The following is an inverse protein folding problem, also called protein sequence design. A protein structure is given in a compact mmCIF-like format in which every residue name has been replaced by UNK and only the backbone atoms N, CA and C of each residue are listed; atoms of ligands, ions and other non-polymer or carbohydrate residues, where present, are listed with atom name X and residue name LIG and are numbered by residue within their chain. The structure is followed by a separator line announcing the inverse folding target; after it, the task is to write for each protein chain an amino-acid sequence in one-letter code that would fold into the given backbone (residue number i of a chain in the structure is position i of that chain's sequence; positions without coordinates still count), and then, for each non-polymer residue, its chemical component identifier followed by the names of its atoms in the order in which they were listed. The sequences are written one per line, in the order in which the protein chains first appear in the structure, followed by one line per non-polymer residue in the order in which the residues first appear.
data_IF_926069110443
#
_entry.id   IF_926069110443
#
_cell.length_a   1.000
_cell.length_b   1.000
_cell.length_c   1.000
_cell.angle_alpha   90.00
_cell.angle_beta   90.00
_cell.angle_gamma   90.00
#
_symmetry.space_group_name_H-M   'P 1'
#
loop_
_entity.id
_entity.type
_entity.pdbx_description
1 polymer ?
#
# COMPACT_ATOMS: atom_id res chain seq x y z
N UNK A 1 -25.23 -17.10 14.22
CA UNK A 1 -25.52 -19.09 13.62
C UNK A 1 -26.25 -18.79 12.86
N UNK A 2 -26.35 -19.47 11.31
CA UNK A 2 -27.49 -20.00 10.79
C UNK A 2 -27.71 -21.33 11.28
N UNK A 3 -28.56 -22.11 11.38
CA UNK A 3 -29.11 -23.03 12.16
C UNK A 3 -28.57 -24.16 10.83
N UNK A 4 -27.71 -24.99 10.75
CA UNK A 4 -26.77 -26.04 9.55
C UNK A 4 -27.80 -26.80 9.13
N UNK A 5 -29.10 -27.29 9.63
CA UNK A 5 -30.00 -28.12 8.86
C UNK A 5 -30.96 -26.87 8.05
N UNK A 6 -31.05 -25.67 8.07
CA UNK A 6 -32.10 -24.64 7.40
C UNK A 6 -31.24 -24.69 6.02
N UNK A 7 -29.75 -24.69 6.16
CA UNK A 7 -28.74 -24.80 5.03
C UNK A 7 -28.92 -25.89 4.37
N UNK A 8 -28.79 -26.94 4.71
CA UNK A 8 -29.01 -28.27 3.73
C UNK A 8 -30.34 -27.84 2.57
N UNK A 9 -31.28 -28.16 3.72
CA UNK A 9 -32.38 -27.86 3.15
C UNK A 9 -32.56 -27.27 2.12
N UNK A 10 -31.76 -25.94 2.17
CA UNK A 10 -31.90 -24.81 1.05
C UNK A 10 -31.11 -25.06 -0.10
N UNK A 11 -29.92 -25.63 -0.14
CA UNK A 11 -28.80 -26.28 -0.96
C UNK A 11 -29.69 -27.47 -1.66
N UNK A 12 -30.49 -28.57 -1.01
CA UNK A 12 -31.55 -29.30 -1.83
C UNK A 12 -32.40 -29.17 -2.79
N UNK A 13 -32.97 -28.39 -2.26
CA UNK A 13 -34.22 -27.07 -2.97
C UNK A 13 -33.75 -26.66 -3.87
N UNK A 14 -32.35 -25.75 -4.23
CA UNK A 14 -31.47 -25.19 -5.13
C UNK A 14 -31.20 -26.72 -6.42
N UNK A 15 -30.75 -27.66 -5.67
CA UNK A 15 -30.20 -28.74 -6.70
C UNK A 15 -31.45 -29.68 -7.37
N UNK A 16 -32.25 -29.35 -6.97
CA UNK A 16 -34.03 -29.58 -7.49
C UNK A 16 -34.10 -28.63 -8.28
N UNK A 17 -34.46 -27.53 -8.07
CA UNK A 17 -34.34 -26.89 -9.03
C UNK A 17 -33.32 -26.75 -10.52
N UNK A 18 -32.37 -27.50 -10.57
CA UNK A 18 -31.31 -27.73 -11.14
C UNK A 18 -30.39 -26.38 -11.03
N UNK A 19 -30.43 -25.95 -10.04
CA UNK A 19 -29.59 -23.90 -10.20
C UNK A 19 -28.46 -25.35 -9.43
N UNK A 20 -27.11 -24.83 -9.36
CA UNK A 20 -25.94 -24.72 -8.18
C UNK A 20 -26.02 -23.53 -7.40
N UNK A 21 -25.39 -23.84 -6.73
CA UNK A 21 -25.03 -22.83 -5.65
C UNK A 21 -23.82 -21.43 -6.42
N UNK A 22 -23.07 -21.84 -7.30
CA UNK A 22 -22.03 -21.22 -8.26
C UNK A 22 -22.72 -20.60 -9.38
N UNK A 23 -23.65 -20.96 -9.81
CA UNK A 23 -24.39 -20.76 -11.32
C UNK A 23 -25.22 -19.61 -10.32
N UNK A 24 -26.03 -19.43 -9.02
CA UNK A 24 -26.75 -18.39 -8.73
C UNK A 24 -25.32 -17.36 -8.36
N UNK A 25 -24.66 -17.50 -7.71
CA UNK A 25 -23.31 -16.76 -7.28
C UNK A 25 -23.28 -15.71 -8.37
N UNK A 26 -22.67 -16.31 -9.53
CA UNK A 26 -22.33 -15.95 -10.78
C UNK A 26 -23.18 -15.31 -11.29
N UNK A 27 -24.47 -15.78 -11.21
CA UNK A 27 -25.47 -15.07 -11.82
C UNK A 27 -26.47 -13.39 -11.08
N UNK A 28 -25.98 -13.28 -9.76
CA UNK A 28 -26.55 -12.44 -9.09
C UNK A 28 -24.96 -11.26 -9.20
N UNK A 29 -24.01 -11.95 -9.22
CA UNK A 29 -22.76 -10.86 -9.44
C UNK A 29 -22.67 -10.15 -11.05
N UNK A 30 -23.19 -11.04 -12.05
CA UNK A 30 -22.87 -10.70 -13.28
C UNK A 30 -23.88 -10.04 -13.92
N UNK A 31 -25.15 -9.96 -13.19
CA UNK A 31 -26.71 -9.73 -14.13
C UNK A 31 -27.21 -8.12 -13.21
N UNK A 32 -26.57 -6.99 -13.68
CA UNK A 32 -27.04 -5.75 -13.49
C UNK A 32 -28.15 -5.46 -12.78
N UNK A 33 -29.24 -6.28 -13.53
CA UNK A 33 -30.78 -6.16 -12.72
C UNK A 33 -30.91 -6.46 -11.82
N UNK A 34 -29.91 -7.08 -10.85
CA UNK A 34 -30.21 -7.26 -9.22
C UNK A 34 -29.53 -6.07 -8.62
N UNK A 35 -28.83 -5.17 -8.57
CA UNK A 35 -28.24 -4.05 -8.49
C UNK A 35 -28.76 -3.46 -7.03
N UNK A 36 -30.04 -3.25 -6.85
CA UNK A 36 -30.48 -3.40 -5.37
C UNK A 36 -31.27 -4.03 -4.67
N UNK A 37 -30.44 -5.40 -4.81
CA UNK A 37 -30.64 -6.62 -4.12
C UNK A 37 -30.33 -6.73 -3.23
N UNK A 38 -30.38 -6.45 -1.82
CA UNK A 38 -29.71 -7.06 -0.17
C UNK A 38 -28.53 -7.78 -0.68
N UNK A 39 -29.07 -8.75 -1.59
CA UNK A 39 -27.94 -10.16 -1.44
C UNK A 39 -26.49 -8.85 -2.34
N UNK A 40 -26.43 -8.42 -3.07
CA UNK A 40 -25.13 -8.28 -3.68
C UNK A 40 -24.88 -7.06 -2.32
N UNK A 41 -25.35 -5.94 -1.90
CA UNK A 41 -24.99 -5.28 -0.60
C UNK A 41 -24.14 -6.06 0.40
N UNK A 42 -24.95 -7.48 0.70
CA UNK A 42 -24.26 -8.42 1.99
C UNK A 42 -23.47 -8.99 0.89
N UNK A 43 -23.07 -9.37 -0.20
CA UNK A 43 -21.95 -9.97 -0.99
C UNK A 43 -20.63 -9.19 -0.87
N UNK A 44 -21.11 -7.86 -1.42
CA UNK A 44 -19.44 -6.88 -1.66
C UNK A 44 -19.34 -6.38 0.29
N UNK A 45 -19.75 -6.54 0.95
CA UNK A 45 -19.61 -6.39 2.71
C UNK A 45 -18.74 -7.63 3.10
N UNK A 46 -19.21 -8.55 2.80
CA UNK A 46 -18.05 -9.75 2.40
C UNK A 46 -17.33 -10.50 1.47
N UNK A 47 -16.98 -9.71 1.05
CA UNK A 47 -16.34 -9.95 -0.55
C UNK A 47 -14.89 -10.66 0.15
N UNK A 48 -14.16 -9.52 1.02
CA UNK A 48 -12.79 -9.96 1.30
C UNK A 48 -12.91 -11.39 1.98
N UNK A 49 -13.70 -11.80 2.95
CA UNK A 49 -13.98 -13.03 4.02
C UNK A 49 -14.11 -14.23 2.63
N UNK A 50 -15.05 -14.04 2.13
CA UNK A 50 -15.76 -14.93 0.84
C UNK A 50 -14.06 -15.52 -0.21
N UNK A 51 -13.36 -14.48 -0.33
CA UNK A 51 -12.49 -14.90 -1.09
C UNK A 51 -11.24 -15.42 -0.18
N UNK A 52 -11.10 -14.50 1.11
CA UNK A 52 -10.39 -15.42 2.03
C UNK A 52 -10.70 -16.76 2.09
N UNK A 53 -12.10 -17.30 2.22
CA UNK A 53 -12.48 -18.53 2.63
C UNK A 53 -12.34 -19.50 1.40
N UNK A 54 -12.32 -19.25 -0.22
CA UNK A 54 -12.04 -19.66 -0.85
C UNK A 54 -10.77 -19.98 -1.10
N UNK A 55 -9.73 -19.36 -0.89
CA UNK A 55 -8.37 -19.70 -0.65
C UNK A 55 -8.14 -20.54 0.83
N UNK A 56 -8.28 -20.02 1.75
CA UNK A 56 -8.17 -21.37 2.83
C UNK A 56 -8.82 -22.77 1.99
N UNK A 57 -10.42 -22.56 1.46
CA UNK A 57 -10.61 -24.03 1.44
C UNK A 57 -9.43 -24.84 0.48
N UNK A 58 -8.83 -26.30 0.74
CA UNK A 58 -8.00 -26.96 -0.07
C UNK A 58 -8.54 -27.33 -1.64
N UNK A 59 -10.18 -27.29 -2.04
CA UNK A 59 -10.44 -27.70 -3.11
C UNK A 59 -10.51 -26.40 -4.32
N UNK A 60 -10.50 -25.32 -3.71
CA UNK A 60 -10.36 -23.89 -4.69
C UNK A 60 -9.15 -23.40 -4.23
N UNK A 61 -8.16 -23.49 -3.10
CA UNK A 61 -6.98 -22.91 -2.99
C UNK A 61 -5.86 -22.27 -4.34
N UNK A 62 -5.51 -23.26 -4.87
CA UNK A 62 -5.04 -23.71 -6.26
C UNK A 62 -5.74 -22.03 -7.52
N UNK A 63 -7.24 -22.79 -7.67
CA UNK A 63 -7.41 -21.87 -8.66
C UNK A 63 -7.99 -20.81 -8.30
N UNK A 64 -7.89 -20.05 -6.75
CA UNK A 64 -8.04 -18.57 -6.19
C UNK A 64 -6.60 -17.89 -6.58
N UNK A 65 -5.97 -19.34 -5.86
CA UNK A 65 -4.12 -18.48 -6.41
C UNK A 65 -4.28 -18.01 -7.69
N UNK A 66 -3.98 -18.82 -8.64
CA UNK A 66 -3.74 -18.77 -10.25
C UNK A 66 -4.83 -17.68 -10.52
N UNK A 67 -5.79 -17.54 -10.39
CA UNK A 67 -6.71 -16.80 -10.33
C UNK A 67 -6.29 -15.56 -9.99
N UNK A 68 -5.92 -15.03 -8.65
CA UNK A 68 -5.39 -13.68 -8.45
C UNK A 68 -4.18 -13.38 -8.67
N UNK A 69 -3.32 -14.32 -9.10
CA UNK A 69 -1.63 -13.55 -9.46
C UNK A 69 -2.41 -13.44 -11.28
N UNK A 70 -2.97 -13.86 -12.20
CA UNK A 70 -3.44 -13.26 -13.34
C UNK A 70 -3.99 -11.90 -12.87
N UNK A 71 -4.63 -11.96 -11.98
CA UNK A 71 -5.42 -10.63 -12.14
C UNK A 71 -4.43 -9.44 -11.57
N UNK A 72 -3.79 -9.74 -11.14
CA UNK A 72 -2.41 -8.41 -10.56
C UNK A 72 -1.65 -8.39 -11.38
N UNK A 73 -1.49 -9.75 -12.27
CA UNK A 73 -0.54 -9.26 -13.66
C UNK A 73 -1.22 -8.68 -14.53
N UNK A 74 -2.44 -8.90 -14.96
CA UNK A 74 -3.16 -7.93 -15.32
C UNK A 74 -3.01 -6.02 -15.20
N UNK A 75 -2.89 -5.77 -13.92
CA UNK A 75 -2.98 -5.06 -13.22
C UNK A 75 -1.83 -4.00 -13.48
N UNK A 76 -0.52 -4.94 -13.32
CA UNK A 76 0.80 -4.39 -13.26
C UNK A 76 0.82 -4.17 -14.95
N UNK A 77 0.13 -5.52 -15.55
CA UNK A 77 0.67 -4.95 -17.32
C UNK A 77 0.45 -3.39 -17.50
N UNK A 78 -1.12 -3.19 -16.95
CA UNK A 78 -1.82 -1.98 -17.25
C UNK A 78 -1.39 -0.31 -16.66
N UNK A 79 -0.64 -0.77 -15.44
CA UNK A 79 -0.09 0.24 -14.80
C UNK A 79 1.14 0.58 -15.43
N UNK A 80 2.17 -0.49 -15.67
CA UNK A 80 3.10 -0.24 -16.27
C UNK A 80 3.01 0.43 -17.65
N UNK A 81 2.26 0.07 -18.19
CA UNK A 81 1.56 1.10 -19.96
C UNK A 81 1.36 2.46 -19.77
N UNK A 82 0.82 2.79 -18.63
CA UNK A 82 0.12 3.92 -18.00
C UNK A 82 1.67 4.59 -17.69
N UNK A 83 2.51 4.20 -16.92
CA UNK A 83 3.39 4.56 -16.61
C UNK A 83 4.75 4.76 -17.96
N UNK A 84 4.45 4.17 -18.94
CA UNK A 84 5.32 4.24 -19.95
C UNK A 84 4.68 4.87 -21.43
N UNK A 85 3.03 5.35 -21.04
CA UNK A 85 2.82 6.67 -21.97
C UNK A 85 3.81 7.78 -22.05
N UNK A 86 4.31 7.91 -23.48
CA UNK A 86 4.71 9.27 -23.57
C UNK A 86 4.17 10.65 -23.23
N UNK A 87 3.02 10.78 -23.11
CA UNK A 87 1.91 11.85 -22.62
C UNK A 87 2.59 11.81 -21.01
N UNK A 88 3.11 10.95 -20.00
CA UNK A 88 3.16 11.14 -18.78
C UNK A 88 4.65 12.15 -18.58
N UNK A 89 5.70 11.85 -19.68
CA UNK A 89 6.91 12.48 -19.91
C UNK A 89 7.54 11.70 -18.21
N UNK A 90 7.27 10.57 -17.94
CA UNK A 90 8.15 9.51 -17.51
C UNK A 90 9.34 9.16 -18.19
N UNK A 91 9.44 9.24 -19.65
CA UNK A 91 10.46 8.72 -20.65
C UNK A 91 11.76 9.30 -20.15
N UNK A 92 13.05 8.79 -20.20
CA UNK A 92 14.24 9.66 -19.92
C UNK A 92 14.64 9.18 -21.12
N UNK A 93 14.85 10.44 -21.85
CA UNK A 93 15.63 9.98 -23.44
C UNK A 93 16.65 10.55 -23.25
N UNK A 94 17.56 9.44 -23.34
CA UNK A 94 19.09 9.57 -23.33
C UNK A 94 19.88 10.31 -23.91
N UNK A 95 19.22 10.66 -25.27
CA UNK A 95 20.19 11.28 -26.43
C UNK A 95 19.66 12.93 -26.21
N UNK A 96 18.61 13.42 -25.40
CA UNK A 96 18.20 14.70 -25.58
C UNK A 96 18.10 15.23 -23.89
N UNK A 97 18.57 14.52 -23.33
CA UNK A 97 18.80 14.75 -21.81
C UNK A 97 19.60 15.59 -21.68
N UNK A 98 19.75 16.85 -21.49
CA UNK A 98 20.93 17.96 -20.75
C UNK A 98 21.54 18.04 -20.02
N UNK A 99 22.68 17.79 -19.12
CA UNK A 99 22.83 17.82 -17.70
C UNK A 99 22.11 18.79 -16.75
N UNK A 100 21.51 19.42 -17.18
CA UNK A 100 20.76 20.93 -16.52
C UNK A 100 19.20 19.89 -16.31
N UNK A 101 18.84 19.53 -17.07
CA UNK A 101 17.01 19.06 -17.19
C UNK A 101 17.33 17.74 -16.39
N UNK A 102 18.50 17.04 -15.51
CA UNK A 102 18.34 16.17 -14.57
C UNK A 102 18.89 16.23 -13.98
N UNK A 103 18.83 17.51 -13.39
CA UNK A 103 18.31 17.76 -12.14
C UNK A 103 17.25 18.62 -11.79
N UNK A 104 15.87 18.89 -12.79
CA UNK A 104 15.21 19.24 -12.82
C UNK A 104 13.71 18.11 -12.66
N UNK A 105 14.28 17.17 -13.04
CA UNK A 105 13.53 15.72 -12.74
C UNK A 105 13.35 15.48 -11.49
N UNK A 106 12.63 16.28 -10.22
CA UNK A 106 12.39 16.29 -8.80
C UNK A 106 11.64 15.13 -8.61
N UNK A 107 12.83 13.81 -7.62
CA UNK A 107 12.19 12.73 -7.59
C UNK A 107 10.68 12.33 -6.84
N UNK A 108 10.18 13.86 -6.32
CA UNK A 108 8.90 13.41 -5.65
C UNK A 108 8.12 14.10 -6.44
N UNK A 109 8.72 14.26 -7.81
CA UNK A 109 7.62 14.69 -8.08
C UNK A 109 7.08 12.90 -9.49
N UNK A 110 8.40 12.63 -9.63
CA UNK A 110 8.25 11.20 -10.64
C UNK A 110 7.64 10.56 -9.40
N UNK A 111 7.95 10.03 -7.67
CA UNK A 111 7.13 9.16 -7.04
C UNK A 111 5.52 9.53 -6.67
N UNK A 112 4.87 11.40 -7.35
CA UNK A 112 3.85 11.17 -6.99
C UNK A 112 3.06 10.62 -8.29
N UNK A 113 4.18 10.62 -9.77
CA UNK A 113 3.12 10.49 -10.73
C UNK A 113 3.25 8.72 -10.57
N UNK A 114 4.32 8.14 -10.20
CA UNK A 114 4.21 6.32 -9.96
C UNK A 114 3.00 5.80 -9.12
N UNK A 115 2.68 6.89 -7.51
CA UNK A 115 1.74 6.79 -6.93
C UNK A 115 0.32 6.69 -7.53
N UNK A 116 0.25 7.73 -8.66
CA UNK A 116 -0.90 8.16 -9.05
C UNK A 116 -1.18 7.35 -10.35
N UNK A 117 -0.54 6.67 -11.17
CA UNK A 117 -0.76 5.67 -12.29
C UNK A 117 -0.32 4.21 -12.33
N UNK A 118 -0.12 4.20 -11.27
CA UNK A 118 0.84 2.89 -11.11
C UNK A 118 0.65 2.28 -9.59
N UNK A 119 -0.41 2.70 -8.53
CA UNK A 119 -0.70 2.45 -7.31
C UNK A 119 -0.16 0.87 -6.70
N UNK A 120 -0.33 -0.12 -7.33
CA UNK A 120 -0.63 -1.53 -7.39
C UNK A 120 0.94 -2.02 -7.26
N UNK A 121 1.79 -1.64 -8.63
CA UNK A 121 3.14 -1.97 -8.69
C UNK A 121 4.20 -0.93 -7.33
N UNK A 122 3.79 0.50 -7.42
CA UNK A 122 4.74 1.43 -6.21
C UNK A 122 4.65 0.45 -4.82
N UNK A 123 3.16 -0.41 -4.48
CA UNK A 123 2.85 -1.12 -3.30
C UNK A 123 3.99 -2.66 -3.65
N UNK A 124 4.49 -2.56 -4.66
CA UNK A 124 4.82 -4.20 -4.95
C UNK A 124 5.86 -3.61 -4.51
N UNK A 125 6.63 -2.60 -5.18
CA UNK A 125 8.27 -2.07 -4.90
C UNK A 125 8.00 -2.04 -3.51
N UNK A 126 7.22 -1.37 -2.73
CA UNK A 126 7.04 -1.22 -1.43
C UNK A 126 7.42 -2.64 -0.24
N UNK A 127 7.10 -3.43 -0.62
CA UNK A 127 7.12 -5.07 -0.30
C UNK A 127 8.37 -5.49 -0.65
N UNK A 128 8.98 -5.13 -1.58
CA UNK A 128 10.20 -5.78 -2.52
C UNK A 128 11.39 -4.96 -1.60
N UNK A 129 11.34 -3.47 -1.78
CA UNK A 129 12.41 -2.84 -0.49
C UNK A 129 12.44 -3.49 0.71
N UNK A 130 11.45 -3.56 1.42
CA UNK A 130 11.40 -3.83 2.71
C UNK A 130 12.06 -5.46 2.92
N UNK A 131 11.80 -6.30 1.75
CA UNK A 131 11.82 -7.84 2.13
C UNK A 131 14.06 -8.03 1.86
N UNK A 132 13.95 -6.78 1.29
CA UNK A 132 15.56 -6.24 1.66
C UNK A 132 16.61 -5.93 3.03
N UNK A 133 16.98 -7.37 3.79
CA UNK A 133 17.23 -7.24 4.65
C UNK A 133 18.25 -6.51 5.22
N UNK A 134 18.66 -6.12 4.61
CA UNK A 134 20.38 -4.96 4.56
C UNK A 134 19.76 -3.97 4.00
N UNK A 135 18.91 -3.48 3.55
CA UNK A 135 18.31 -2.44 3.35
C UNK A 135 17.31 -1.60 4.54
N UNK A 136 16.33 -2.74 4.82
CA UNK A 136 16.37 -2.83 6.40
C UNK A 136 16.52 -2.10 7.15
N UNK A 137 18.18 -3.00 7.78
CA UNK A 137 18.96 -2.87 8.83
C UNK A 137 19.45 -1.00 8.70
N UNK A 138 19.91 -0.88 7.24
CA UNK A 138 20.53 0.99 7.00
C UNK A 138 19.27 1.70 7.80
N UNK A 139 17.83 1.39 7.40
CA UNK A 139 17.52 2.25 7.20
C UNK A 139 16.94 2.24 8.95
N UNK A 140 16.95 1.81 9.65
CA UNK A 140 16.66 1.50 11.06
C UNK A 140 17.96 2.41 11.71
N UNK A 141 19.27 1.66 11.12
CA UNK A 141 20.59 2.40 11.55
C UNK A 141 20.46 3.89 11.41
N UNK A 142 20.06 4.76 9.86
CA UNK A 142 19.78 5.85 9.67
C UNK A 142 18.96 6.84 10.74
N UNK A 143 17.28 6.52 10.87
CA UNK A 143 16.97 7.05 11.43
C UNK A 143 17.54 7.21 13.18
N UNK A 144 17.92 6.23 14.07
CA UNK A 144 18.25 6.02 14.97
C UNK A 144 19.40 6.96 14.70
N UNK A 145 20.65 7.37 13.92
CA UNK A 145 21.40 8.48 14.02
C UNK A 145 20.65 9.42 13.50
N UNK A 146 19.90 9.87 13.01
CA UNK A 146 19.23 11.20 13.58
C UNK A 146 18.51 11.69 14.87
N UNK A 147 17.72 10.91 14.78
CA UNK A 147 17.41 11.04 16.58
C UNK A 147 18.59 11.11 17.66
N UNK A 148 19.68 10.92 17.68
CA UNK A 148 21.22 11.29 18.09
C UNK A 148 21.62 12.57 18.08
N UNK A 149 21.55 12.98 16.80
CA UNK A 149 21.50 14.48 16.37
C UNK A 149 20.46 15.43 16.91
N UNK A 150 19.70 14.62 17.11
CA UNK A 150 18.36 15.66 17.73
C UNK A 150 18.43 15.58 18.73
N UNK A 151 19.07 14.80 19.73
CA UNK A 151 19.14 14.49 21.08
C UNK A 151 20.60 15.26 22.05
N UNK A 152 21.10 15.38 21.41
CA UNK A 152 22.55 16.44 21.55
C UNK A 152 22.18 17.86 21.95
N UNK A 153 21.95 18.43 23.25
CA UNK A 153 21.88 19.66 23.50
C UNK A 153 23.02 20.67 23.40
N UNK A 154 22.84 21.92 22.78
CA UNK A 154 23.57 23.09 22.86
C UNK A 154 24.16 23.06 24.11
N UNK A 155 25.33 22.51 24.86
CA UNK A 155 25.81 22.91 26.10
C UNK A 155 27.19 23.08 25.72
N UNK A 156 27.36 24.76 25.38
CA UNK A 156 28.25 25.39 25.10
C UNK A 156 27.76 27.17 26.18
N UNK A 157 27.49 26.77 27.23
CA UNK A 157 27.48 27.77 28.32
C UNK A 157 28.31 27.86 29.25
N UNK A 158 29.51 28.26 28.79
CA UNK A 158 30.40 28.57 29.55
C UNK A 158 30.42 29.81 30.80
N UNK A 159 30.53 28.86 32.13
CA UNK A 159 30.26 29.87 33.35
C UNK A 159 31.18 30.66 33.27
N UNK A 160 30.17 32.43 33.65
CA UNK A 160 31.25 33.72 33.60
C UNK A 160 32.46 33.55 34.51
N UNK A 161 33.57 33.90 34.24
CA UNK A 161 34.96 34.09 35.49
C UNK A 161 33.84 34.79 37.05
N UNK A 162 34.60 34.65 37.99
CA UNK A 162 33.70 34.86 39.36
C UNK A 162 35.06 36.11 39.68
N UNK A 163 34.06 37.20 40.18
CA UNK A 163 35.37 38.36 41.28
C UNK A 163 35.29 39.35 40.70
N UNK A 164 34.44 40.11 41.14
CA UNK A 164 35.53 41.70 41.30
C UNK A 164 34.04 42.67 42.56
N UNK A 165 34.82 42.35 44.08
CA UNK A 165 34.18 43.74 44.57
C UNK A 165 34.75 44.88 44.64
N UNK A 166 33.60 46.11 44.10
CA UNK A 166 34.44 47.25 44.66
C UNK A 166 34.29 47.83 46.25
N UNK A 167 35.19 48.34 47.07
CA UNK A 167 35.45 48.98 47.83
C UNK A 167 35.78 50.31 47.44
N UNK A 168 34.86 51.43 47.77
CA UNK A 168 35.43 52.64 47.82
C UNK A 168 34.11 53.56 48.48
N UNK A 169 33.87 53.70 49.58
CA UNK A 169 33.48 55.07 49.65
C UNK A 169 33.80 55.79 51.19
N UNK A 170 34.64 56.60 51.45
CA UNK A 170 35.20 57.57 52.74
C UNK A 170 34.92 58.95 51.84
N UNK A 171 34.18 59.67 52.90
CA UNK A 171 33.72 61.15 52.72
C UNK A 171 34.48 62.16 54.00
N UNK A 172 35.23 62.81 53.41
CA UNK A 172 35.60 64.21 54.41
C UNK A 172 35.73 64.56 55.34
#
# INVERSE_FOLDING_TARGET
MVPSVKLHDILDHMDNLGVTSGELFVALLCNNNYIQAGAITSIATCATEILGSLHQHPRTRNVTIAWAEQQSRNVYASEILQLTDKKVNLHFNATNTIEERMQDIEINDLTEKMIQLAPGLWSLFDVLLSADSKLNYMRVWRKSQQQQKEKEPDECVLPAPVGAHPTTSFPA
#
